data_IF_238924933705
#
_entry.id   IF_238924933705
#
_cell.length_a   1.000
_cell.length_b   1.000
_cell.length_c   1.000
_cell.angle_alpha   90.00
_cell.angle_beta   90.00
_cell.angle_gamma   90.00
#
_symmetry.space_group_name_H-M   'P 1'
#
loop_
_entity.id
_entity.type
_entity.pdbx_description
1 polymer ?
#
# COMPACT_ATOMS: atom_id res chain seq x y z
N UNK A 1 -12.56 2.19 4.67
CA UNK A 1 -12.80 3.44 5.66
C UNK A 1 -13.47 2.61 6.93
N UNK A 2 -15.04 2.56 7.02
CA UNK A 2 -15.92 1.73 8.15
C UNK A 2 -15.23 0.14 8.64
N UNK A 3 -14.76 -0.30 7.85
CA UNK A 3 -14.14 -1.72 8.50
C UNK A 3 -12.63 -1.20 9.46
N UNK A 4 -11.60 -0.08 8.84
CA UNK A 4 -10.73 -0.38 9.59
C UNK A 4 -11.12 0.94 10.49
N UNK A 5 -11.99 1.49 11.35
CA UNK A 5 -12.99 2.41 11.94
C UNK A 5 -13.25 1.13 13.27
N UNK A 6 -14.23 -0.17 13.01
CA UNK A 6 -14.14 -0.91 13.93
C UNK A 6 -12.83 -1.30 14.19
N UNK A 7 -12.24 -1.98 12.93
CA UNK A 7 -11.12 -2.94 13.43
C UNK A 7 -10.06 -1.92 14.35
N UNK A 8 -9.83 -0.86 14.61
CA UNK A 8 -8.91 0.41 15.34
C UNK A 8 -9.85 0.33 16.50
N UNK A 9 -10.92 0.22 16.79
CA UNK A 9 -11.67 0.07 17.67
C UNK A 9 -11.37 -1.04 18.74
N UNK A 10 -11.72 -2.27 17.95
CA UNK A 10 -11.28 -3.41 18.60
C UNK A 10 -10.10 -3.96 18.69
N UNK A 11 -9.09 -3.36 18.03
CA UNK A 11 -7.37 -3.27 18.87
C UNK A 11 -7.18 -2.34 19.54
N UNK A 12 -8.10 -1.23 20.31
CA UNK A 12 -7.70 -0.62 21.44
C UNK A 12 -8.33 -1.07 22.83
N UNK A 13 -9.35 -1.96 22.40
CA UNK A 13 -9.86 -3.27 23.62
C UNK A 13 -8.85 -3.96 23.89
N UNK A 14 -7.80 -4.17 23.08
CA UNK A 14 -6.79 -5.74 23.47
C UNK A 14 -5.76 -4.81 23.55
N UNK A 15 -5.96 -3.43 24.06
CA UNK A 15 -4.41 -2.31 24.65
C UNK A 15 -3.69 -2.67 23.61
N UNK A 16 -3.91 -2.06 22.35
CA UNK A 16 -3.22 -1.60 21.47
C UNK A 16 -3.14 -0.12 21.13
N UNK A 17 -2.50 0.92 20.44
CA UNK A 17 -2.12 1.87 20.22
C UNK A 17 -2.53 2.04 18.44
N UNK A 18 -3.58 1.96 17.87
CA UNK A 18 -3.86 1.73 16.33
C UNK A 18 -3.15 2.96 15.89
N UNK A 19 -2.67 3.60 14.53
CA UNK A 19 -2.72 4.62 14.11
C UNK A 19 -2.83 4.36 12.46
N UNK A 20 -3.58 5.08 11.45
CA UNK A 20 -4.23 4.66 10.08
C UNK A 20 -3.62 5.81 9.61
N UNK A 21 -2.74 5.47 8.34
CA UNK A 21 -2.67 6.04 7.03
C UNK A 21 -3.12 5.81 6.17
N UNK A 22 -4.26 6.42 5.54
CA UNK A 22 -4.67 6.74 4.22
C UNK A 22 -3.83 6.74 3.21
N UNK A 23 -3.96 6.29 2.45
CA UNK A 23 -3.06 6.13 0.90
C UNK A 23 -3.76 6.45 -0.47
N UNK A 24 -4.24 7.61 -0.50
CA UNK A 24 -5.59 8.20 -1.80
C UNK A 24 -5.09 8.69 -3.17
N UNK A 25 -5.36 8.03 -4.18
CA UNK A 25 -5.15 8.81 -5.28
C UNK A 25 -5.02 10.08 -4.88
N UNK A 26 -3.84 10.96 -6.21
CA UNK A 26 -3.86 12.31 -6.26
C UNK A 26 -5.37 12.95 -6.99
N UNK A 27 -5.93 13.88 -6.74
CA UNK A 27 -6.84 14.79 -7.13
C UNK A 27 -6.13 15.44 -8.55
N UNK A 28 -6.26 15.27 -9.19
CA UNK A 28 -5.85 15.89 -10.44
C UNK A 28 -6.34 17.35 -10.49
N UNK A 29 -7.13 17.45 -9.87
CA UNK A 29 -7.91 18.82 -9.71
C UNK A 29 -6.98 19.59 -8.35
N UNK A 30 -7.07 19.01 -7.53
CA UNK A 30 -6.20 19.91 -6.31
C UNK A 30 -4.64 19.44 -5.92
N UNK A 31 -4.18 18.63 -6.23
CA UNK A 31 -2.84 18.25 -6.23
C UNK A 31 -2.73 17.13 -4.88
N UNK A 32 -3.97 17.48 -4.22
CA UNK A 32 -3.62 17.10 -2.61
C UNK A 32 -4.57 15.46 -3.06
N UNK A 33 -4.87 14.89 -1.31
CA UNK A 33 -5.36 13.65 -1.55
C UNK A 33 -7.25 14.46 -0.94
N UNK A 34 -8.21 13.49 -1.73
CA UNK A 34 -9.16 13.34 -1.73
C UNK A 34 -9.70 13.79 -0.52
N UNK A 35 -10.38 14.62 -0.05
CA UNK A 35 -11.09 15.26 1.41
C UNK A 35 -12.07 14.46 1.59
N UNK A 36 -12.91 13.40 0.95
CA UNK A 36 -13.87 12.45 1.17
C UNK A 36 -13.57 11.57 2.61
N UNK A 37 -12.13 11.46 2.66
CA UNK A 37 -11.62 9.97 3.90
C UNK A 37 -12.02 10.46 4.90
N UNK A 38 -11.13 11.85 5.18
CA UNK A 38 -11.34 12.26 6.37
C UNK A 38 -12.71 12.36 7.21
N UNK A 39 -14.01 13.13 6.14
CA UNK A 39 -14.97 13.12 6.50
C UNK A 39 -15.72 11.35 7.28
N UNK A 40 -14.90 10.45 6.47
CA UNK A 40 -16.14 8.72 6.42
C UNK A 40 -15.00 8.45 7.97
N UNK A 41 -14.20 8.70 8.38
CA UNK A 41 -13.16 8.59 9.61
C UNK A 41 -13.50 9.33 10.85
N UNK A 42 -14.86 10.60 10.58
CA UNK A 42 -14.79 11.47 11.81
C UNK A 42 -15.03 10.59 13.05
N UNK A 43 -16.18 9.58 12.86
CA UNK A 43 -15.76 8.98 14.19
C UNK A 43 -15.12 8.34 14.86
N UNK A 44 -13.56 7.97 14.24
CA UNK A 44 -12.76 7.33 14.67
C UNK A 44 -11.64 8.40 15.59
N UNK A 45 -11.66 9.52 15.31
CA UNK A 45 -11.00 11.04 15.37
C UNK A 45 -11.79 11.23 16.78
N UNK A 46 -12.92 10.85 17.05
CA UNK A 46 -13.70 10.90 18.37
C UNK A 46 -13.28 10.26 19.25
N UNK A 47 -12.48 8.92 18.73
CA UNK A 47 -12.31 7.68 19.35
C UNK A 47 -10.73 7.91 20.16
N UNK A 48 -10.25 8.96 19.65
CA UNK A 48 -8.61 8.89 19.76
C UNK A 48 -8.02 8.33 18.61
N UNK A 49 -8.06 8.01 17.63
CA UNK A 49 -7.49 7.36 16.57
C UNK A 49 -6.59 8.11 15.75
N UNK A 50 -5.54 8.32 16.30
CA UNK A 50 -4.59 9.09 15.12
C UNK A 50 -4.84 8.58 13.37
N UNK A 51 -5.03 9.44 12.63
CA UNK A 51 -5.57 9.93 11.61
C UNK A 51 -4.42 10.22 10.28
N UNK A 52 -4.43 9.98 9.49
CA UNK A 52 -3.71 10.96 8.42
C UNK A 52 -3.81 10.09 6.87
N UNK A 53 -4.09 10.82 6.30
CA UNK A 53 -4.02 10.88 4.47
C UNK A 53 -2.75 11.69 3.77
N UNK A 54 -2.19 10.53 2.66
CA UNK A 54 -1.14 10.64 2.19
C UNK A 54 -1.43 10.79 0.60
N UNK A 55 -1.17 11.96 -0.23
CA UNK A 55 -1.61 11.56 -1.49
C UNK A 55 -0.25 11.17 -2.18
N UNK A 56 -0.97 9.99 -2.92
CA UNK A 56 -0.06 9.99 -4.23
C UNK A 56 0.95 9.80 -4.94
N UNK A 57 0.50 11.70 -5.36
CA UNK A 57 1.30 12.42 -6.64
C UNK A 57 2.03 11.89 -7.47
N UNK A 58 1.39 11.31 -8.09
CA UNK A 58 1.72 10.19 -9.09
C UNK A 58 3.06 9.85 -10.12
N UNK A 59 3.75 9.73 -9.11
CA UNK A 59 5.13 9.31 -9.41
C UNK A 59 5.35 7.40 -8.09
N UNK A 60 5.69 6.74 -9.15
CA UNK A 60 5.93 5.19 -8.11
C UNK A 60 7.19 5.97 -7.41
N UNK A 61 7.45 5.15 -6.60
CA UNK A 61 8.58 5.16 -5.23
C UNK A 61 8.26 6.54 -4.51
N UNK A 62 7.42 7.78 -4.70
CA UNK A 62 7.44 8.88 -4.03
C UNK A 62 6.32 8.61 -2.81
N UNK A 63 5.42 7.66 -2.92
CA UNK A 63 4.51 6.93 -1.81
C UNK A 63 5.23 6.27 -1.18
N UNK A 64 6.21 5.66 -1.49
CA UNK A 64 6.99 4.61 -0.47
C UNK A 64 7.62 5.35 0.41
N UNK A 65 8.66 6.00 0.04
CA UNK A 65 9.45 7.37 0.88
C UNK A 65 8.28 7.74 1.21
N UNK A 66 7.71 8.37 1.60
CA UNK A 66 6.42 8.96 1.83
C UNK A 66 5.85 8.38 3.08
N UNK A 67 5.45 7.06 3.06
CA UNK A 67 4.46 6.05 3.82
C UNK A 67 5.53 6.01 4.71
N UNK A 68 7.04 5.24 4.11
CA UNK A 68 8.21 5.18 5.14
C UNK A 68 8.44 5.95 6.48
N UNK A 69 8.64 7.17 5.86
CA UNK A 69 8.59 8.38 6.91
C UNK A 69 8.02 8.63 7.83
N UNK A 70 6.61 8.67 7.35
CA UNK A 70 5.59 8.76 8.51
C UNK A 70 4.98 7.21 9.28
N UNK A 71 6.13 5.95 8.73
CA UNK A 71 5.26 4.93 10.21
C UNK A 71 6.99 4.89 10.63
N UNK A 72 8.22 5.88 10.50
CA UNK A 72 8.95 6.04 11.29
C UNK A 72 8.40 7.11 12.48
N UNK A 73 7.87 8.02 12.52
CA UNK A 73 7.19 8.97 13.11
C UNK A 73 5.89 8.27 13.77
N UNK A 74 5.35 7.90 13.65
CA UNK A 74 4.40 6.86 14.50
C UNK A 74 4.70 6.12 15.53
N UNK A 75 5.76 5.12 14.90
CA UNK A 75 6.47 4.27 15.71
C UNK A 75 7.08 5.40 17.17
N UNK A 76 8.03 6.32 16.30
CA UNK A 76 8.23 6.77 17.54
C UNK A 76 7.64 7.56 18.48
N UNK A 77 6.50 7.61 17.71
CA UNK A 77 5.26 8.41 18.48
C UNK A 77 4.33 7.28 19.43
N UNK A 78 5.18 6.28 19.37
CA UNK A 78 4.68 5.00 20.34
C UNK A 78 3.69 4.01 19.76
N UNK A 79 2.68 4.46 18.70
CA UNK A 79 1.44 3.65 17.98
C UNK A 79 1.84 2.04 17.43
N UNK A 80 1.37 1.35 17.52
CA UNK A 80 1.73 0.34 17.48
C UNK A 80 0.17 -0.40 17.34
N UNK A 81 -0.46 -0.89 16.31
CA UNK A 81 -0.07 -0.87 15.05
C UNK A 81 -0.58 0.15 14.41
N UNK A 82 0.40 0.29 12.96
CA UNK A 82 0.16 1.30 12.36
C UNK A 82 -0.78 0.64 11.11
N UNK A 83 -1.82 0.98 10.73
CA UNK A 83 -2.61 0.90 9.36
C UNK A 83 -2.63 1.87 8.25
N UNK A 84 -1.72 0.76 6.85
CA UNK A 84 -2.04 1.39 5.88
C UNK A 84 -3.19 1.06 5.04
N UNK A 85 -4.17 1.91 5.09
CA UNK A 85 -5.09 2.00 3.75
C UNK A 85 -4.75 2.36 2.44
N UNK A 86 -5.31 1.25 1.46
CA UNK A 86 -4.77 1.86 0.03
C UNK A 86 -6.28 1.67 -0.50
N UNK A 87 -6.40 2.34 -1.26
CA UNK A 87 -7.53 2.01 -2.46
C UNK A 87 -7.40 2.18 -3.91
N UNK A 88 -7.53 0.89 -4.27
CA UNK A 88 -7.55 0.43 -5.82
C UNK A 88 -6.50 -1.03 -5.86
N UNK A 89 -6.58 -1.51 -6.81
CA UNK A 89 -6.02 -2.77 -7.35
C UNK A 89 -5.06 -2.62 -8.54
N UNK A 90 -4.18 -1.96 -7.91
CA UNK A 90 -2.80 -1.65 -9.34
C UNK A 90 -1.64 -1.39 -8.50
N UNK A 91 -0.64 -0.93 -9.15
CA UNK A 91 1.13 -0.55 -8.64
C UNK A 91 1.30 0.03 -7.37
N UNK A 92 0.35 0.74 -6.93
CA UNK A 92 0.47 1.65 -5.30
C UNK A 92 0.62 0.07 -4.38
N UNK A 93 -0.73 -0.85 -4.44
CA UNK A 93 -0.78 -1.80 -3.79
C UNK A 93 0.33 -2.23 -2.86
N UNK A 94 0.83 -3.12 -4.14
CA UNK A 94 1.56 -3.89 -4.64
C UNK A 94 3.25 -3.34 -4.02
N UNK A 95 3.51 -1.81 -4.14
CA UNK A 95 4.32 -1.17 -3.72
C UNK A 95 4.20 -1.09 -2.00
N UNK A 96 3.27 -1.19 -1.25
CA UNK A 96 2.36 -0.55 -0.59
C UNK A 96 2.46 -2.41 0.53
N UNK A 97 2.72 -3.48 -0.01
CA UNK A 97 2.70 -4.55 0.44
C UNK A 97 3.80 -5.32 1.06
N UNK A 98 4.95 -4.51 -0.11
CA UNK A 98 6.14 -5.06 0.44
C UNK A 98 6.63 -3.81 1.34
N UNK A 99 6.16 -2.76 2.01
CA UNK A 99 6.48 -2.34 3.74
C UNK A 99 5.47 -2.47 4.32
N UNK A 100 4.74 -3.16 4.60
CA UNK A 100 3.96 -3.75 5.24
C UNK A 100 4.37 -4.97 6.10
N UNK A 101 4.43 -5.23 7.46
CA UNK A 101 4.73 -6.37 8.08
C UNK A 101 3.61 -7.88 7.64
N UNK A 102 2.33 -7.12 7.36
CA UNK A 102 1.09 -8.07 7.39
C UNK A 102 -0.11 -7.53 6.42
N UNK A 103 -0.12 -8.13 5.54
CA UNK A 103 -1.48 -8.02 4.25
C UNK A 103 -2.13 -7.92 4.56
N UNK A 104 -3.34 -7.46 4.69
CA UNK A 104 -4.68 -7.87 4.74
C UNK A 104 -5.12 -7.62 3.36
N UNK A 105 -5.96 -8.79 1.99
CA UNK A 105 -6.09 -8.60 1.02
C UNK A 105 -7.93 -8.34 1.09
N UNK A 106 -8.33 -7.35 0.77
CA UNK A 106 -10.07 -7.26 0.99
C UNK A 106 -10.73 -7.13 -0.14
N UNK A 107 -11.59 -8.44 -0.21
CA UNK A 107 -12.42 -8.56 -1.09
C UNK A 107 -14.17 -8.30 -1.08
N UNK A 108 -15.08 -8.00 -1.68
CA UNK A 108 -16.16 -7.05 -1.76
C UNK A 108 -17.35 -8.48 -2.31
N UNK A 109 -18.40 -8.85 -1.83
CA UNK A 109 -19.48 -9.39 -3.38
C UNK A 109 -19.73 -8.08 -3.80
N UNK A 110 -20.63 -8.40 -5.17
CA UNK A 110 -20.61 -8.07 -6.18
C UNK A 110 -19.54 -6.78 -6.86
N UNK A 111 -18.27 -6.61 -6.38
CA UNK A 111 -17.43 -5.87 -7.39
C UNK A 111 -17.17 -7.13 -8.29
N UNK A 112 -17.35 -6.44 -9.29
CA UNK A 112 -17.48 -7.96 -10.63
C UNK A 112 -16.34 -7.70 -10.98
N UNK A 113 -15.14 -7.45 -10.66
CA UNK A 113 -13.26 -8.19 -10.82
C UNK A 113 -12.99 -9.03 -9.38
N UNK A 114 -13.96 -9.25 -8.64
CA UNK A 114 -13.14 -10.07 -7.98
C UNK A 114 -12.71 -11.24 -8.25
N UNK A 115 -13.33 -11.92 -9.20
CA UNK A 115 -12.59 -13.59 -9.78
C UNK A 115 -11.50 -12.97 -10.53
N UNK A 116 -11.24 -11.72 -11.33
CA UNK A 116 -10.02 -11.58 -12.01
C UNK A 116 -9.34 -10.97 -11.00
N UNK A 117 -9.88 -10.22 -10.02
CA UNK A 117 -8.80 -9.91 -9.09
C UNK A 117 -8.21 -10.87 -8.35
N UNK A 118 -8.30 -11.75 -7.91
CA UNK A 118 -7.78 -13.18 -7.46
C UNK A 118 -7.27 -13.90 -8.30
N UNK A 119 -7.13 -14.01 -9.76
CA UNK A 119 -6.54 -14.34 -10.78
C UNK A 119 -5.29 -13.53 -11.27
N UNK A 120 -5.53 -12.32 -10.78
CA UNK A 120 -4.28 -11.36 -11.22
C UNK A 120 -3.00 -11.00 -10.50
N UNK A 121 -3.01 -12.35 -9.50
CA UNK A 121 -1.43 -12.26 -8.76
C UNK A 121 -1.74 -11.49 -7.60
N UNK A 122 -2.73 -10.66 -6.78
CA UNK A 122 -2.84 -10.00 -5.68
C UNK A 122 -3.19 -11.56 -4.57
N UNK A 123 -3.30 -12.36 -5.01
CA UNK A 123 -3.29 -13.28 -3.65
C UNK A 123 -1.95 -14.21 -3.12
N UNK A 124 -0.90 -13.58 -4.20
CA UNK A 124 0.55 -13.93 -3.85
C UNK A 124 0.97 -12.87 -3.09
N UNK A 125 0.37 -11.79 -2.71
CA UNK A 125 0.61 -10.37 -1.25
C UNK A 125 0.03 -10.77 -0.30
N UNK A 126 -0.75 -11.24 0.55
CA UNK A 126 -1.70 -11.55 1.16
C UNK A 126 -1.23 -12.34 2.48
N UNK A 127 -1.29 -12.19 3.77
CA UNK A 127 -0.99 -12.50 4.91
C UNK A 127 -2.92 -13.26 5.16
N UNK A 128 -3.33 -12.49 4.92
CA UNK A 128 -5.06 -12.75 5.51
C UNK A 128 -5.64 -12.37 4.57
N UNK A 129 -6.65 -12.98 3.73
CA UNK A 129 -7.57 -12.22 2.81
C UNK A 129 -9.37 -12.59 3.63
N UNK A 130 -9.56 -11.17 3.21
CA UNK A 130 -11.23 -10.89 3.56
C UNK A 130 -12.32 -10.86 2.96
N UNK A 131 -13.01 -11.95 3.00
CA UNK A 131 -14.74 -11.01 2.34
C UNK A 131 -15.43 -10.81 3.68
N UNK A 132 -15.28 -8.90 3.05
CA UNK A 132 -15.81 -7.99 3.87
C UNK A 132 -17.31 -7.80 2.99
N UNK A 133 -18.23 -7.13 3.80
CA UNK A 133 -19.64 -7.30 3.70
C UNK A 133 -20.02 -8.38 3.21
N UNK A 134 -19.94 -9.24 4.19
CA UNK A 134 -20.13 -11.19 4.29
C UNK A 134 -21.90 -10.92 4.59
N UNK A 135 -22.81 -9.67 4.83
CA UNK A 135 -24.15 -9.87 5.16
C UNK A 135 -24.93 -9.71 3.40
N UNK A 136 -24.07 -9.61 2.54
CA UNK A 136 -24.47 -8.99 1.15
C UNK A 136 -24.74 -10.46 0.62
N UNK A 137 -25.33 -10.60 -0.16
CA UNK A 137 -26.00 -12.04 -1.05
C UNK A 137 -24.47 -12.29 -2.22
N UNK A 138 -23.98 -13.18 -2.60
CA UNK A 138 -22.61 -13.66 -3.31
C UNK A 138 -21.21 -13.86 -2.47
N UNK A 139 -21.61 -13.43 -0.98
CA UNK A 139 -20.23 -13.43 -0.04
C UNK A 139 -19.72 -14.77 0.23
N UNK A 140 -20.94 -15.72 0.56
CA UNK A 140 -20.84 -17.45 0.27
C UNK A 140 -20.05 -17.95 -0.53
N UNK A 141 -20.07 -17.53 -2.02
CA UNK A 141 -19.63 -18.16 -2.75
C UNK A 141 -18.21 -17.75 -2.92
N UNK A 142 -18.25 -15.48 -2.66
CA UNK A 142 -16.94 -15.63 -3.44
C UNK A 142 -15.48 -16.14 -2.17
N UNK A 143 -16.32 -16.44 -0.82
CA UNK A 143 -14.84 -17.17 0.46
C UNK A 143 -15.04 -18.32 -0.54
N UNK A 144 -15.74 -19.19 -0.54
CA UNK A 144 -15.47 -20.57 -1.00
C UNK A 144 -14.65 -20.72 -2.49
N UNK A 145 -14.77 -19.36 -3.08
CA UNK A 145 -13.81 -19.22 -4.43
C UNK A 145 -12.36 -19.08 -3.64
N UNK A 146 -12.40 -18.17 -3.04
CA UNK A 146 -11.11 -17.64 -2.34
C UNK A 146 -10.54 -19.32 -2.01
N UNK A 147 -11.34 -19.50 -1.13
CA UNK A 147 -10.77 -21.25 -0.34
C UNK A 147 -10.03 -22.32 -1.67
N UNK A 148 -10.89 -22.21 -2.57
CA UNK A 148 -10.51 -23.18 -3.31
C UNK A 148 -9.50 -23.09 -4.31
N UNK A 149 -9.10 -21.14 -4.46
CA UNK A 149 -7.97 -20.94 -5.29
C UNK A 149 -6.25 -20.59 -4.34
N UNK A 150 -6.80 -20.22 -2.63
CA UNK A 150 -5.33 -19.89 -1.90
C UNK A 150 -5.30 -21.14 -1.44
N UNK A 151 -6.36 -22.49 -0.76
CA UNK A 151 -6.44 -23.47 -0.18
C UNK A 151 -5.35 -24.48 -0.71
N UNK A 152 -5.02 -24.24 -2.13
CA UNK A 152 -4.23 -25.67 -2.79
C UNK A 152 -2.65 -25.01 -2.70
N UNK A 153 -2.21 -24.42 -1.49
CA UNK A 153 -0.57 -24.52 -1.47
C UNK A 153 -0.18 -25.08 -0.40
N UNK A 154 0.95 -24.70 -0.08
CA UNK A 154 1.92 -25.82 0.68
C UNK A 154 1.33 -25.09 2.34
N UNK A 155 1.17 -23.58 2.63
CA UNK A 155 0.91 -22.76 3.39
C UNK A 155 -0.95 -22.65 3.49
N UNK A 156 -1.37 -22.66 5.10
CA UNK A 156 -3.38 -22.17 4.95
C UNK A 156 -2.75 -21.13 5.56
N UNK A 157 -3.47 -20.11 4.23
CA UNK A 157 -3.59 -18.93 4.16
C UNK A 157 -4.98 -18.77 5.09
N UNK A 158 -5.02 -16.91 6.11
CA UNK A 158 -6.23 -17.71 6.66
C UNK A 158 -6.90 -16.46 5.85
N UNK A 159 -8.52 -17.17 5.58
CA UNK A 159 -9.22 -16.68 5.20
C UNK A 159 -10.81 -16.24 6.50
N UNK A 160 -11.30 -15.10 6.11
CA UNK A 160 -11.98 -14.51 7.01
C UNK A 160 -13.30 -13.97 6.37
N UNK A 161 -14.47 -13.99 7.51
CA UNK A 161 -15.58 -12.93 7.02
C UNK A 161 -15.88 -11.95 7.72
N UNK A 162 -16.08 -10.85 7.86
CA UNK A 162 -16.51 -9.37 7.87
C UNK A 162 -17.97 -8.49 7.64
N UNK A 163 -18.58 -8.15 8.05
CA UNK A 163 -19.62 -7.26 8.06
C UNK A 163 -19.56 -6.52 9.28
N UNK A 164 -19.23 -5.08 8.95
CA UNK A 164 -19.27 -4.20 9.68
C UNK A 164 -20.57 -3.50 10.06
N UNK A 165 -21.77 -3.63 9.18
CA UNK A 165 -23.30 -3.90 9.06
C UNK A 165 -23.59 -4.44 9.75
N UNK A 166 -23.50 -5.41 10.10
CA UNK A 166 -24.51 -6.96 11.42
C UNK A 166 -22.88 -7.22 12.65
N UNK A 167 -21.55 -5.59 12.82
CA UNK A 167 -20.80 -5.88 13.88
C UNK A 167 -20.45 -7.79 13.91
N UNK A 168 -19.90 -8.99 12.86
CA UNK A 168 -19.17 -9.91 12.64
C UNK A 168 -17.80 -10.01 11.98
N UNK A 169 -16.96 -10.66 12.81
CA UNK A 169 -15.59 -11.69 12.24
C UNK A 169 -14.51 -10.55 12.55
N UNK A 170 -15.12 -9.24 13.11
CA UNK A 170 -14.00 -7.91 12.91
C UNK A 170 -13.00 -8.23 14.05
N UNK A 171 -13.61 -8.60 15.30
CA UNK A 171 -13.26 -9.16 16.47
C UNK A 171 -12.11 -10.21 16.05
N UNK A 172 -12.49 -11.38 15.73
CA UNK A 172 -11.82 -12.18 14.96
C UNK A 172 -10.58 -11.65 14.31
N UNK A 173 -10.78 -11.00 13.17
CA UNK A 173 -9.97 -10.21 12.68
C UNK A 173 -8.85 -9.31 13.33
N UNK A 174 -9.24 -8.48 14.14
CA UNK A 174 -8.40 -7.83 15.20
C UNK A 174 -7.58 -9.15 16.00
N UNK A 175 -8.04 -9.96 16.51
CA UNK A 175 -7.28 -11.14 17.68
C UNK A 175 -6.09 -11.87 16.60
N UNK A 176 -6.45 -11.96 15.11
CA UNK A 176 -5.72 -12.97 14.22
C UNK A 176 -4.55 -11.67 13.84
N UNK A 177 -4.99 -10.84 13.98
CA UNK A 177 -3.72 -10.16 13.66
C UNK A 177 -2.67 -9.46 14.48
N UNK A 178 -3.16 -9.64 16.22
CA UNK A 178 -2.32 -9.64 17.33
C UNK A 178 -1.56 -10.74 17.52
N UNK A 179 -2.23 -11.57 17.07
CA UNK A 179 -1.23 -13.42 16.89
C UNK A 179 -0.43 -13.10 16.12
N UNK A 180 -0.26 -12.72 14.46
CA UNK A 180 0.24 -12.54 13.71
C UNK A 180 1.89 -11.65 14.07
N UNK A 181 1.42 -10.45 14.32
CA UNK A 181 2.33 -9.26 14.76
C UNK A 181 3.43 -10.23 15.46
N UNK A 182 2.67 -11.07 16.54
CA UNK A 182 4.33 -11.44 17.40
C UNK A 182 4.18 -12.46 16.91
N UNK A 183 4.01 -13.37 15.93
CA UNK A 183 4.39 -14.32 15.42
C UNK A 183 6.22 -13.38 14.05
N UNK A 184 5.51 -12.44 13.42
CA UNK A 184 6.20 -11.79 12.90
C UNK A 184 7.55 -11.14 13.21
N UNK A 185 7.46 -10.40 14.69
CA UNK A 185 8.23 -10.55 15.35
C UNK A 185 8.95 -10.86 15.97
N UNK A 186 9.15 -12.31 16.29
CA UNK A 186 9.90 -13.44 16.57
C UNK A 186 10.62 -13.59 15.30
N UNK A 187 10.11 -13.35 13.69
CA UNK A 187 10.86 -13.48 12.47
C UNK A 187 11.36 -12.45 12.02
N UNK A 188 11.56 -11.55 12.39
CA UNK A 188 12.04 -9.96 12.00
C UNK A 188 13.58 -10.25 12.12
N UNK A 189 14.06 -10.75 13.08
CA UNK A 189 15.83 -11.21 13.12
C UNK A 189 16.43 -11.69 12.07
N UNK A 190 16.01 -12.02 11.17
CA UNK A 190 16.38 -13.54 10.25
C UNK A 190 16.13 -12.13 8.81
N UNK A 191 14.84 -11.56 8.83
CA UNK A 191 14.24 -10.56 7.69
C UNK A 191 14.79 -9.25 7.50
N UNK A 192 15.71 -8.40 8.86
CA UNK A 192 15.46 -7.35 8.91
C UNK A 192 16.92 -6.90 8.20
N UNK A 193 18.09 -8.02 8.05
CA UNK A 193 19.21 -7.10 7.00
C UNK A 193 18.35 -6.92 5.25
N UNK A 194 17.95 -7.69 4.77
CA UNK A 194 17.36 -7.47 3.74
C UNK A 194 16.31 -6.25 3.47
N UNK A 195 15.57 -6.23 4.49
CA UNK A 195 14.61 -5.06 4.20
C UNK A 195 15.57 -3.48 4.45
N UNK A 196 16.26 -3.65 5.54
CA UNK A 196 17.13 -2.57 5.08
C UNK A 196 18.07 -2.13 3.94
N UNK A 197 18.49 -3.36 3.14
CA UNK A 197 19.45 -2.87 2.12
C UNK A 197 18.63 -2.67 1.09
N UNK A 198 17.26 -3.28 0.86
CA UNK A 198 16.06 -3.21 -0.47
C UNK A 198 15.55 -1.45 0.12
N UNK A 199 15.67 -1.13 1.20
CA UNK A 199 14.70 0.74 1.39
C UNK A 199 16.19 1.01 1.34
N UNK A 200 17.97 1.02 1.42
CA UNK A 200 18.72 1.67 1.13
C UNK A 200 18.84 1.88 -0.12
N UNK A 201 18.75 1.05 -0.99
CA UNK A 201 18.71 0.88 -2.26
C UNK A 201 17.70 1.94 -3.43
N UNK A 202 16.53 1.30 -2.49
CA UNK A 202 15.32 2.45 -3.25
C UNK A 202 15.53 3.87 -2.94
N UNK A 203 16.34 4.58 -1.91
CA UNK A 203 16.53 6.08 -1.35
C UNK A 203 17.70 6.13 -2.13
N UNK A 204 18.76 5.49 -3.12
CA UNK A 204 19.96 5.84 -3.59
C UNK A 204 19.10 5.99 -4.75
N UNK A 205 18.42 5.05 -5.14
CA UNK A 205 17.88 4.81 -6.54
C UNK A 205 16.64 6.56 -7.00
N UNK A 206 15.70 6.99 -5.98
CA UNK A 206 15.03 7.91 -5.82
C UNK A 206 16.22 9.19 -5.69
N UNK A 207 16.99 9.10 -4.82
CA UNK A 207 18.09 10.55 -4.66
C UNK A 207 18.62 10.61 -6.04
N UNK A 208 19.08 9.23 -6.49
CA UNK A 208 19.85 9.83 -8.06
C UNK A 208 18.71 10.38 -9.49
N UNK A 209 17.41 9.31 -9.50
CA UNK A 209 16.93 10.29 -10.32
C UNK A 209 16.17 11.58 -10.06
N UNK A 210 16.38 12.06 -8.87
CA UNK A 210 15.77 13.46 -8.58
C UNK A 210 17.07 14.51 -9.04
N UNK A 211 18.27 14.19 -8.76
CA UNK A 211 19.39 14.90 -9.19
C UNK A 211 19.20 14.52 -11.21
N UNK A 212 19.30 13.38 -11.36
CA UNK A 212 18.93 13.54 -13.42
C UNK A 212 17.89 14.51 -13.36
N UNK A 213 16.78 14.21 -13.13
CA UNK A 213 15.59 15.13 -13.27
C UNK A 213 15.77 16.79 -13.28
N UNK A 214 16.77 17.21 -12.16
CA UNK A 214 17.20 18.27 -12.08
C UNK A 214 18.42 18.84 -13.08
N UNK A 215 19.13 17.72 -13.04
CA UNK A 215 20.17 18.00 -14.48
C UNK A 215 19.39 18.69 -15.65
N UNK A 216 18.55 17.46 -16.33
CA UNK A 216 17.63 17.33 -17.28
C UNK A 216 16.91 18.86 -17.56
N UNK A 217 16.25 19.23 -16.48
CA UNK A 217 15.17 20.54 -16.79
C UNK A 217 16.46 22.03 -16.90
N UNK A 218 17.72 21.92 -16.62
CA UNK A 218 18.63 22.50 -16.69
C UNK A 218 19.69 22.81 -17.96
N UNK A 219 19.77 21.11 -18.43
CA UNK A 219 21.03 20.49 -19.75
C UNK A 219 20.24 21.39 -21.00
N UNK A 220 21.11 22.40 -21.51
CA UNK A 220 21.28 22.75 -22.82
C UNK A 220 21.49 21.87 -23.77
N UNK A 221 22.06 20.88 -23.55
CA UNK A 221 22.80 19.93 -24.23
C UNK A 221 20.83 18.86 -24.44
N UNK A 222 19.97 18.49 -23.49
CA UNK A 222 18.94 18.14 -23.42
C UNK A 222 17.98 18.45 -24.40
N UNK A 223 17.80 19.79 -24.65
CA UNK A 223 16.96 20.66 -25.08
C UNK A 223 16.95 20.23 -26.86
N UNK A 224 18.38 20.57 -27.10
CA UNK A 224 19.40 20.38 -28.37
C UNK A 224 19.26 18.43 -28.51
N UNK A 225 19.19 17.59 -28.27
CA UNK A 225 19.08 16.03 -28.53
C UNK A 225 17.20 15.72 -28.59
N UNK A 226 17.12 16.62 -27.62
CA UNK A 226 15.12 16.47 -28.27
C UNK A 226 14.75 17.06 -29.23
N UNK A 227 15.32 17.77 -29.82
CA UNK A 227 14.79 18.77 -30.78
C UNK A 227 15.64 17.68 -32.15
N UNK A 228 16.74 17.03 -31.81
CA UNK A 228 16.84 16.23 -33.28
C UNK A 228 15.93 15.04 -32.95
N UNK A 229 15.77 14.37 -32.30
CA UNK A 229 14.58 13.48 -31.89
C UNK A 229 13.18 13.34 -32.67
N UNK A 230 12.74 14.95 -32.01
CA UNK A 230 11.61 15.13 -32.92
C UNK A 230 11.94 15.38 -34.35
N UNK A 231 12.65 15.94 -34.89
CA UNK A 231 13.06 16.14 -36.22
C UNK A 231 13.28 14.52 -37.00
N UNK A 232 13.12 13.38 -36.49
CA UNK A 232 13.48 12.34 -36.85
C UNK A 232 15.08 12.08 -37.01
N UNK A 233 15.97 12.71 -36.86
CA UNK A 233 17.44 13.30 -37.26
C UNK A 233 18.18 12.19 -35.91
N UNK A 234 17.50 11.81 -34.46
CA UNK A 234 18.31 11.21 -34.05
C UNK A 234 17.27 9.86 -33.47
N UNK A 235 17.51 8.37 -33.51
CA UNK A 235 17.20 7.76 -32.47
C UNK A 235 17.07 8.06 -30.60
N UNK A 236 15.66 7.92 -29.66
CA UNK A 236 15.77 8.02 -29.08
C UNK A 236 16.50 7.62 -27.76
N UNK A 237 16.97 6.41 -28.32
CA UNK A 237 18.35 5.59 -27.37
C UNK A 237 19.40 6.01 -27.31
N UNK A 238 19.75 6.06 -28.68
CA UNK A 238 21.04 6.95 -29.35
C UNK A 238 21.32 8.57 -28.42
N UNK A 239 20.05 9.49 -28.07
CA UNK A 239 20.29 10.08 -27.75
C UNK A 239 20.09 10.43 -25.96
N UNK A 240 19.28 9.28 -25.33
CA UNK A 240 19.13 8.84 -24.21
C UNK A 240 20.98 8.58 -23.85
N UNK A 241 21.59 7.46 -23.98
CA UNK A 241 22.87 7.12 -23.79
C UNK A 241 23.90 8.18 -23.81
N UNK A 242 23.71 9.34 -25.20
CA UNK A 242 24.79 10.19 -24.85
C UNK A 242 24.23 11.22 -23.48
N UNK A 243 23.76 11.47 -23.61
CA UNK A 243 23.01 12.23 -22.21
C UNK A 243 23.10 11.45 -20.71
N UNK A 244 22.85 10.26 -20.71
CA UNK A 244 23.57 9.31 -19.73
C UNK A 244 24.72 9.74 -19.23
N UNK A 245 25.50 9.57 -20.19
CA UNK A 245 27.08 9.42 -20.29
C UNK A 245 27.52 10.93 -19.68
N UNK A 246 27.07 12.10 -20.14
CA UNK A 246 27.20 13.26 -19.14
C UNK A 246 26.41 13.40 -18.33
N UNK A 247 25.66 13.36 -17.67
CA UNK A 247 25.19 13.30 -16.37
C UNK A 247 25.25 11.91 -14.88
N UNK A 248 26.32 11.06 -15.42
CA UNK A 248 27.10 10.30 -14.36
C UNK A 248 28.42 9.98 -14.93
N UNK A 249 29.43 11.19 -14.61
CA UNK A 249 30.21 11.61 -14.62
C UNK A 249 30.78 11.43 -13.23
#
# INVERSE_FOLDING_TARGET
>A
SSLINKLSMEMKKLKLKPAVLAVDPTSHVTGGAILGDRVRMSESTDTGTYIRSIASRGATGAIAHSVRNSLRILEYAGFNPIIIESVGAGQTEVEISKIADITVVTFNPHTGDSIQTIKAGITEIGDIYLVNKSDLDGATQLFQALRDFIGTGEEEAVILKTSVKKNKGIKELASTLKELMKQKIKDKKSSEKSRVESELEDIILNNVRQEISTMIGKSKSFSSYLKKVQEKKMDPFEAADKLTKNFIK
#
